data_IF_653822242857
#
_entry.id   IF_653822242857
#
_cell.length_a   1.000
_cell.length_b   1.000
_cell.length_c   1.000
_cell.angle_alpha   90.00
_cell.angle_beta   90.00
_cell.angle_gamma   90.00
#
_symmetry.space_group_name_H-M   'P 1'
#
loop_
_entity.id
_entity.type
_entity.pdbx_description
1 polymer ?
#
# COMPACT_ATOMS: atom_id res chain seq x y z
N UNK A 1 3.78 -12.38 -3.05
CA UNK A 1 4.15 -11.26 -4.16
C UNK A 1 4.75 -9.76 -3.76
N UNK A 2 5.22 -9.06 -5.03
CA UNK A 2 5.72 -8.02 -5.10
C UNK A 2 5.10 -6.59 -4.52
N UNK A 3 5.79 -6.14 -3.71
CA UNK A 3 5.04 -4.66 -2.79
C UNK A 3 5.52 -3.47 -3.05
N UNK A 4 5.21 -2.70 -3.35
CA UNK A 4 5.85 -0.90 -2.90
C UNK A 4 5.48 -0.75 -1.25
N UNK A 5 6.62 -0.74 -0.49
CA UNK A 5 6.10 -0.86 0.87
C UNK A 5 7.80 0.72 1.76
N UNK A 6 6.94 0.66 2.89
CA UNK A 6 7.78 2.06 3.55
C UNK A 6 7.39 1.49 5.19
N UNK A 7 8.65 1.66 5.83
CA UNK A 7 8.66 1.58 7.19
C UNK A 7 8.79 2.82 7.92
N UNK A 8 8.72 3.99 7.15
CA UNK A 8 8.86 5.74 8.03
C UNK A 8 8.15 6.58 6.89
N UNK A 9 8.10 7.01 7.81
CA UNK A 9 7.60 8.67 6.83
C UNK A 9 8.67 9.57 6.57
N UNK A 10 8.12 9.96 5.40
CA UNK A 10 8.75 10.95 4.58
C UNK A 10 8.35 12.67 4.73
N UNK A 11 8.11 13.48 5.74
CA UNK A 11 7.34 14.62 5.53
C UNK A 11 8.35 16.01 4.99
N UNK A 12 9.63 15.38 4.20
CA UNK A 12 9.97 16.51 3.84
C UNK A 12 10.15 15.60 1.82
N UNK A 13 9.02 15.15 2.01
CA UNK A 13 8.69 14.21 0.29
C UNK A 13 10.03 13.88 -0.38
N UNK A 14 11.13 13.44 0.90
CA UNK A 14 11.75 12.56 -0.42
C UNK A 14 11.78 10.95 -0.20
N UNK A 15 10.50 10.80 -1.22
CA UNK A 15 9.90 9.54 -0.75
C UNK A 15 10.77 8.05 -1.68
N UNK A 16 12.01 8.59 -2.12
CA UNK A 16 13.11 7.51 -3.00
C UNK A 16 13.92 7.34 -1.61
N UNK A 17 13.70 7.57 -0.76
CA UNK A 17 14.90 7.69 0.17
C UNK A 17 13.84 5.90 1.21
N UNK A 18 12.38 6.35 1.28
CA UNK A 18 11.59 5.61 1.98
C UNK A 18 11.17 4.19 1.07
N UNK A 19 10.82 4.37 0.24
CA UNK A 19 9.91 3.58 -1.06
C UNK A 19 11.02 2.12 -1.21
N UNK A 20 10.33 1.24 -1.02
CA UNK A 20 11.29 -0.02 -1.55
C UNK A 20 10.44 -0.85 -2.26
N UNK A 21 11.20 -1.46 -3.32
CA UNK A 21 10.12 -2.63 -3.92
C UNK A 21 10.73 -3.98 -3.18
N UNK A 22 9.82 -4.59 -2.91
CA UNK A 22 10.20 -5.90 -1.68
C UNK A 22 8.82 -7.32 -1.87
N UNK A 23 9.62 -8.17 -2.20
CA UNK A 23 9.05 -9.54 -1.86
C UNK A 23 8.09 -9.70 -0.63
N UNK A 24 6.86 -9.65 -0.51
CA UNK A 24 6.10 -10.30 0.97
C UNK A 24 5.03 -11.20 0.36
N UNK A 25 4.75 -11.39 1.76
CA UNK A 25 3.79 -12.92 2.05
C UNK A 25 2.65 -12.72 1.50
N UNK A 26 1.70 -12.99 0.41
CA UNK A 26 0.31 -12.97 -0.07
C UNK A 26 -0.66 -13.24 1.15
N UNK A 27 -1.17 -12.19 0.80
CA UNK A 27 -2.49 -11.89 2.31
C UNK A 27 -3.56 -13.21 2.17
N UNK A 28 -4.13 -13.02 2.99
CA UNK A 28 -5.23 -14.45 3.23
C UNK A 28 -6.65 -13.61 3.96
N UNK A 29 -7.47 -13.66 3.03
CA UNK A 29 -8.80 -12.68 3.46
C UNK A 29 -9.27 -13.19 4.97
N UNK A 30 -9.94 -11.81 5.71
CA UNK A 30 -10.41 -12.77 6.51
C UNK A 30 -12.10 -12.61 6.21
N UNK A 31 -13.17 -12.98 7.02
CA UNK A 31 -14.69 -13.46 6.91
C UNK A 31 -15.06 -12.49 6.11
N UNK A 32 -14.76 -11.22 6.00
CA UNK A 32 -14.96 -10.09 5.71
C UNK A 32 -14.23 -9.20 4.36
N UNK A 33 -13.49 -10.16 3.98
CA UNK A 33 -12.37 -9.16 3.31
C UNK A 33 -12.19 -10.02 2.09
N UNK A 34 -11.97 -9.57 1.24
CA UNK A 34 -11.65 -10.33 -0.21
C UNK A 34 -9.76 -10.01 -0.97
N UNK A 35 -9.70 -10.71 -1.48
CA UNK A 35 -8.02 -10.90 -2.12
C UNK A 35 -8.77 -10.39 -3.49
N UNK A 36 -7.56 -9.96 -4.44
CA UNK A 36 -7.74 -9.91 -5.25
C UNK A 36 -6.61 -9.29 -5.99
N UNK A 37 -6.30 -9.86 -6.88
CA UNK A 37 -5.05 -9.62 -8.02
C UNK A 37 -5.09 -7.95 -8.66
N UNK A 38 -4.37 -7.41 -8.26
CA UNK A 38 -4.21 -5.92 -9.03
C UNK A 38 -3.53 -5.56 -10.23
N UNK A 39 -4.83 -5.45 -10.89
CA UNK A 39 -4.00 -5.21 -12.70
C UNK A 39 -4.02 -3.84 -12.96
N UNK A 40 -4.13 -2.96 -11.96
CA UNK A 40 -3.92 -1.28 -12.24
C UNK A 40 -4.01 -0.86 -10.59
N UNK A 41 -2.85 0.22 -10.36
CA UNK A 41 -3.32 0.97 -9.11
C UNK A 41 -3.44 2.81 -9.64
N UNK A 42 -3.71 3.85 -9.01
CA UNK A 42 -3.94 4.90 -9.19
C UNK A 42 -2.91 5.51 -8.17
N UNK A 43 -2.39 6.50 -8.35
CA UNK A 43 -1.16 7.66 -7.78
C UNK A 43 -2.16 8.82 -7.47
N UNK A 44 -2.08 8.73 -5.90
CA UNK A 44 -3.55 9.99 -5.37
C UNK A 44 -2.68 10.90 -4.72
N UNK A 45 -2.60 11.88 -4.63
CA UNK A 45 -2.49 12.97 -3.39
C UNK A 45 -2.56 12.15 -2.01
N UNK A 46 -3.77 11.30 -1.57
CA UNK A 46 -3.62 10.72 -0.47
C UNK A 46 -2.60 9.69 -0.36
N UNK A 47 -1.80 9.43 -1.32
CA UNK A 47 -1.01 8.37 -0.89
C UNK A 47 0.25 9.51 -0.69
N UNK A 48 0.93 10.42 -1.16
CA UNK A 48 1.85 11.39 -0.33
C UNK A 48 1.03 11.64 0.59
N UNK A 49 0.27 11.70 1.31
CA UNK A 49 -0.02 12.42 2.55
C UNK A 49 -0.04 11.17 3.50
N UNK A 50 0.24 9.89 3.18
CA UNK A 50 0.27 8.60 3.94
C UNK A 50 1.44 8.44 3.83
N UNK A 51 2.16 8.61 3.10
CA UNK A 51 3.74 8.58 2.82
C UNK A 51 4.21 9.97 4.14
N UNK A 52 3.54 11.15 4.01
CA UNK A 52 4.06 11.96 5.03
C UNK A 52 4.05 11.93 6.53
N UNK A 53 2.74 10.79 6.36
CA UNK A 53 2.02 10.56 7.84
C UNK A 53 1.12 11.80 8.62
N UNK A 54 1.07 12.71 7.72
CA UNK A 54 -0.06 13.83 7.80
C UNK A 54 -0.42 14.16 6.68
N UNK A 55 -2.01 15.30 6.53
CA UNK A 55 -2.93 14.57 7.55
C UNK A 55 -3.67 13.34 7.80
N UNK A 56 -2.97 12.31 7.04
CA UNK A 56 -3.28 10.60 7.16
C UNK A 56 -1.95 10.18 7.56
N UNK A 57 -2.40 9.12 9.09
CA UNK A 57 -1.67 8.57 9.78
C UNK A 57 -1.80 7.16 9.00
N UNK A 58 -0.69 6.40 8.28
CA UNK A 58 -1.47 4.84 8.16
C UNK A 58 -0.19 4.04 9.25
N UNK A 59 -0.96 2.74 9.60
CA UNK A 59 0.28 2.20 9.97
C UNK A 59 1.36 1.70 9.36
N UNK A 60 2.57 1.84 10.32
CA UNK A 60 3.46 1.41 9.56
C UNK A 60 3.98 -0.16 10.23
N UNK A 61 4.86 -1.08 9.60
CA UNK A 61 5.03 -1.23 7.84
C UNK A 61 3.62 -0.91 7.02
N UNK A 62 3.76 0.07 6.17
CA UNK A 62 2.98 0.17 4.90
C UNK A 62 3.21 -0.49 3.64
N UNK A 63 2.21 -1.21 3.15
CA UNK A 63 1.94 -1.05 1.63
C UNK A 63 1.54 0.07 1.02
N UNK A 64 2.30 0.77 0.20
CA UNK A 64 1.88 1.92 -0.46
C UNK A 64 0.71 2.05 -1.42
N UNK A 65 -0.15 2.52 -1.47
CA UNK A 65 -1.52 2.78 -2.12
C UNK A 65 -2.85 2.94 -1.37
N UNK A 66 -3.98 3.78 -2.15
CA UNK A 66 -4.99 4.21 -1.79
C UNK A 66 -6.04 3.13 -2.65
N UNK A 67 -6.45 3.46 -4.01
CA UNK A 67 -6.68 2.74 -4.50
C UNK A 67 -6.35 1.90 -5.80
N UNK A 68 -6.74 1.04 -6.29
CA UNK A 68 -6.45 0.14 -6.76
C UNK A 68 -7.88 -0.90 -7.65
N UNK A 69 -7.71 -1.33 -9.07
CA UNK A 69 -8.49 -2.01 -9.42
C UNK A 69 -8.01 -3.12 -9.56
N UNK A 70 -8.84 -4.63 -9.79
CA UNK A 70 -8.01 -5.89 -10.53
C UNK A 70 -9.47 -7.17 -10.08
N UNK A 71 -8.86 -8.39 -10.50
CA UNK A 71 -9.79 -9.54 -9.85
C UNK A 71 -9.71 -9.80 -8.86
N UNK A 72 -10.91 -9.94 -8.09
CA UNK A 72 -10.94 -11.23 -7.05
C UNK A 72 -10.22 -12.35 -6.83
N UNK A 73 -9.36 -12.96 -6.48
CA UNK A 73 -9.51 -14.66 -6.46
C UNK A 73 -9.09 -14.84 -5.04
N UNK A 74 -9.64 -14.64 -4.47
CA UNK A 74 -9.85 -15.37 -2.89
C UNK A 74 -10.83 -14.19 -1.98
N UNK A 75 -11.93 -15.14 -1.42
CA UNK A 75 -12.81 -14.49 -0.35
C UNK A 75 -12.71 -15.13 0.69
N UNK A 76 -13.06 -14.55 2.05
CA UNK A 76 -13.20 -14.94 3.21
C UNK A 76 -14.31 -15.03 3.90
#
# INVERSE_FOLDING_TARGET
>A
MKAVTYSEYAPDDNYAKILKVQDIDDPKPKADEVVFEVKSAALNYNDIWGMRGVPVAVPLPHVSGSDAAGDVIAVG
#
